data_IF_950480651173
#
_entry.id   IF_950480651173
#
_cell.length_a   1.000
_cell.length_b   1.000
_cell.length_c   1.000
_cell.angle_alpha   90.00
_cell.angle_beta   90.00
_cell.angle_gamma   90.00
#
_symmetry.space_group_name_H-M   'P 1'
#
loop_
_entity.id
_entity.type
_entity.pdbx_description
1 polymer ?
#
# COMPACT_ATOMS: atom_id res chain seq x y z
N UNK A 1 -11.46 5.03 5.10
CA UNK A 1 -9.67 5.33 5.48
C UNK A 1 -9.30 6.50 6.88
N UNK A 2 -9.18 5.70 7.87
CA UNK A 2 -9.19 6.66 9.01
C UNK A 2 -8.64 8.45 8.77
N UNK A 3 -8.48 9.29 9.09
CA UNK A 3 -7.99 10.37 8.85
C UNK A 3 -6.36 10.24 9.78
N UNK A 4 -6.22 10.62 10.82
CA UNK A 4 -4.71 9.69 11.39
C UNK A 4 -4.09 9.13 10.81
N UNK A 5 -4.24 8.45 9.72
CA UNK A 5 -3.76 7.05 9.12
C UNK A 5 -3.32 7.97 7.94
N UNK A 6 -4.25 8.72 7.14
CA UNK A 6 -4.50 9.54 5.79
C UNK A 6 -3.07 10.71 5.97
N UNK A 7 -3.04 11.47 7.39
CA UNK A 7 -2.02 12.57 7.69
C UNK A 7 -0.68 11.58 7.80
N UNK A 8 -0.57 10.71 8.55
CA UNK A 8 0.37 9.63 8.69
C UNK A 8 1.03 9.54 7.39
N UNK A 9 0.33 8.93 6.81
CA UNK A 9 0.80 8.66 5.26
C UNK A 9 1.05 9.92 4.61
N UNK A 10 1.29 10.67 4.28
CA UNK A 10 1.59 12.24 3.68
C UNK A 10 2.81 12.49 4.58
N UNK A 11 3.28 11.54 4.90
CA UNK A 11 4.62 11.89 5.89
C UNK A 11 5.26 13.39 6.22
N UNK A 12 4.52 14.21 6.60
CA UNK A 12 4.49 15.67 7.23
C UNK A 12 4.63 15.85 8.44
N UNK A 13 3.35 14.36 8.98
CA UNK A 13 3.76 15.24 10.46
C UNK A 13 4.04 13.40 11.11
N UNK A 14 4.41 13.07 12.73
CA UNK A 14 4.49 12.45 12.61
C UNK A 14 2.75 12.24 13.69
N UNK A 15 2.42 10.76 14.34
CA UNK A 15 1.67 10.04 14.74
C UNK A 15 0.67 11.60 15.11
N UNK A 16 1.75 12.02 16.65
CA UNK A 16 1.43 13.24 17.83
C UNK A 16 0.58 14.43 17.14
N UNK A 17 1.77 14.98 16.08
CA UNK A 17 1.34 16.15 15.16
C UNK A 17 0.33 15.78 14.18
N UNK A 18 -0.26 14.65 13.85
CA UNK A 18 -1.61 14.41 13.23
C UNK A 18 -2.64 14.46 13.96
N UNK A 19 -2.77 13.93 15.27
CA UNK A 19 -3.88 13.85 16.22
C UNK A 19 -3.44 15.48 16.95
N UNK A 20 -2.99 15.95 16.86
CA UNK A 20 -3.30 17.68 16.99
C UNK A 20 -3.30 18.47 16.48
N UNK A 21 -2.96 18.53 15.30
CA UNK A 21 -3.55 18.93 13.79
C UNK A 21 -5.65 18.76 13.93
N UNK A 22 -5.32 17.59 13.90
CA UNK A 22 -7.37 17.04 13.93
C UNK A 22 -7.70 17.92 14.98
N UNK A 23 -7.14 17.96 16.08
CA UNK A 23 -7.84 18.56 16.88
C UNK A 23 -8.19 19.61 17.06
N UNK A 24 -6.60 20.36 16.21
CA UNK A 24 -6.57 22.23 16.63
C UNK A 24 -7.71 22.21 14.90
N UNK A 25 -8.44 21.56 14.83
CA UNK A 25 -9.02 22.16 13.37
C UNK A 25 -8.23 22.25 12.34
N UNK A 26 -6.95 22.14 12.10
CA UNK A 26 -6.19 22.11 11.36
C UNK A 26 -6.03 21.53 9.59
N UNK A 27 -6.97 20.54 9.91
CA UNK A 27 -7.88 19.20 9.31
C UNK A 27 -9.16 19.38 8.56
N UNK A 28 -9.34 19.81 7.43
CA UNK A 28 -10.66 19.64 6.58
C UNK A 28 -11.01 19.02 5.77
N UNK A 29 -11.60 17.91 5.80
CA UNK A 29 -12.57 17.09 4.77
C UNK A 29 -13.20 17.83 3.73
N UNK A 30 -13.31 17.85 2.52
CA UNK A 30 -14.54 18.42 1.68
C UNK A 30 -14.64 19.58 2.33
N UNK A 31 -14.15 20.50 3.10
CA UNK A 31 -14.57 22.00 3.54
C UNK A 31 -15.14 21.69 5.23
N UNK A 32 -15.06 20.24 5.25
CA UNK A 32 -15.77 20.27 6.97
C UNK A 32 -14.47 19.81 7.57
N UNK A 33 -14.47 20.85 8.87
CA UNK A 33 -13.62 20.06 9.97
C UNK A 33 -13.51 18.66 10.40
N UNK A 34 -12.17 18.02 10.21
CA UNK A 34 -12.04 16.79 10.19
C UNK A 34 -12.41 16.74 12.06
N UNK A 35 -12.69 15.61 12.51
CA UNK A 35 -12.92 15.35 13.95
C UNK A 35 -11.86 13.99 14.39
N UNK A 36 -11.43 13.97 15.19
CA UNK A 36 -10.83 12.66 15.32
C UNK A 36 -11.09 11.16 15.63
N UNK A 37 -10.44 10.45 14.71
CA UNK A 37 -11.69 9.26 14.09
C UNK A 37 -12.39 9.17 12.92
N UNK A 38 -12.16 10.70 12.48
CA UNK A 38 -13.15 10.69 10.88
C UNK A 38 -12.65 9.88 10.07
N UNK A 39 -13.45 9.71 9.35
CA UNK A 39 -13.32 8.14 7.67
C UNK A 39 -13.21 9.26 6.48
N UNK A 40 -11.72 8.93 6.03
CA UNK A 40 -11.72 9.37 4.73
C UNK A 40 -12.28 8.29 3.39
N UNK A 41 -13.17 8.83 2.40
CA UNK A 41 -13.80 8.08 1.67
C UNK A 41 -12.79 8.12 0.97
N UNK A 42 -13.12 7.04 -0.81
CA UNK A 42 -11.82 7.09 -2.15
C UNK A 42 -12.70 8.53 -2.64
N UNK A 43 -12.24 9.02 -2.29
CA UNK A 43 -13.22 10.11 -3.44
C UNK A 43 -13.44 12.11 -2.81
N UNK A 44 -12.69 11.68 -1.25
CA UNK A 44 -12.76 13.07 -0.51
C UNK A 44 -11.11 13.83 -0.50
N UNK A 45 -11.15 15.17 -0.59
CA UNK A 45 -10.32 16.06 -0.55
C UNK A 45 -9.73 16.64 0.84
N UNK A 46 -8.46 16.19 1.13
CA UNK A 46 -8.33 16.24 2.38
C UNK A 46 -7.09 18.00 2.47
N UNK A 47 -7.36 18.59 3.54
CA UNK A 47 -6.76 19.87 3.15
C UNK A 47 -6.16 19.68 5.05
N UNK A 48 -5.04 20.54 4.77
CA UNK A 48 -4.52 20.51 5.76
C UNK A 48 -3.59 22.24 5.89
N UNK A 49 -4.05 23.14 6.86
CA UNK A 49 -3.45 24.37 6.83
C UNK A 49 -3.51 24.98 5.59
N UNK A 50 -4.98 25.00 4.85
CA UNK A 50 -5.47 25.36 3.15
C UNK A 50 -4.26 24.34 2.53
N UNK A 51 -3.60 23.98 2.90
CA UNK A 51 -3.31 23.00 1.48
C UNK A 51 -4.01 21.56 1.38
N UNK A 52 -3.86 21.50 -0.22
CA UNK A 52 -4.22 19.58 -0.09
C UNK A 52 -2.83 18.71 -0.27
N UNK A 53 -3.57 18.17 0.87
CA UNK A 53 -2.57 16.76 1.20
C UNK A 53 -3.00 15.31 0.33
N UNK A 54 -2.34 14.98 0.08
CA UNK A 54 -2.42 13.54 -0.82
C UNK A 54 -1.10 12.33 -0.35
N UNK A 55 -2.19 11.47 0.47
CA UNK A 55 -0.98 10.30 1.23
C UNK A 55 0.36 9.64 -0.07
N UNK A 56 1.08 9.61 0.32
CA UNK A 56 2.48 8.79 -0.80
C UNK A 56 1.94 7.74 -1.07
N UNK A 57 1.10 6.90 0.09
CA UNK A 57 1.06 5.80 0.22
C UNK A 57 -0.46 5.54 0.04
N UNK A 58 -0.39 5.66 -0.85
CA UNK A 58 -1.56 5.04 -1.45
C UNK A 58 -1.30 3.39 -1.58
N UNK A 59 -2.06 2.62 -0.89
CA UNK A 59 -1.99 0.99 -2.15
C UNK A 59 -1.56 1.84 -3.60
N UNK A 60 -0.58 2.11 -4.06
CA UNK A 60 -0.50 1.55 -5.65
C UNK A 60 -1.09 0.46 -5.22
N UNK A 61 -2.29 0.22 -6.07
CA UNK A 61 -2.38 -1.27 -6.21
C UNK A 61 -1.95 -1.96 -6.60
N UNK A 62 -1.38 -3.09 -5.46
CA UNK A 62 -0.36 -3.97 -5.43
C UNK A 62 -0.88 -4.87 -6.43
N UNK A 63 -0.27 -4.56 -8.03
CA UNK A 63 -1.00 -5.55 -8.74
C UNK A 63 -0.65 -6.43 -7.94
N UNK A 64 -2.15 -7.44 -7.41
CA UNK A 64 -2.17 -8.88 -7.23
C UNK A 64 -1.08 -9.30 -8.33
N UNK A 65 0.21 -9.10 -8.19
CA UNK A 65 1.15 -10.57 -9.06
C UNK A 65 0.19 -11.46 -8.47
N UNK A 66 -0.61 -12.25 -9.35
CA UNK A 66 -1.16 -13.29 -8.63
C UNK A 66 0.23 -14.57 -8.80
N UNK A 67 0.64 -15.09 -7.49
CA UNK A 67 1.25 -15.63 -7.71
C UNK A 67 1.43 -16.52 -9.05
N UNK A 68 2.26 -16.75 -10.20
CA UNK A 68 2.30 -16.95 -11.24
C UNK A 68 1.95 -18.66 -10.85
N UNK A 69 1.14 -19.09 -10.96
CA UNK A 69 0.33 -20.14 -10.99
C UNK A 69 0.99 -21.41 -11.72
N UNK A 70 1.99 -21.63 -10.73
CA UNK A 70 3.27 -22.72 -10.93
C UNK A 70 2.19 -24.16 -10.62
N UNK A 71 1.19 -24.20 -11.13
CA UNK A 71 0.39 -25.40 -11.16
C UNK A 71 1.12 -26.47 -11.78
N UNK A 72 1.86 -27.13 -10.97
CA UNK A 72 2.24 -28.38 -12.09
C UNK A 72 1.54 -29.06 -12.67
N UNK A 73 0.46 -28.74 -13.39
CA UNK A 73 -0.63 -30.39 -13.72
C UNK A 73 0.24 -30.21 -15.09
N UNK A 74 1.43 -30.84 -15.84
CA UNK A 74 1.46 -31.75 -16.85
C UNK A 74 2.68 -32.89 -15.85
N UNK A 75 2.35 -34.34 -15.94
CA UNK A 75 3.47 -35.17 -15.73
C UNK A 75 4.94 -34.59 -16.36
N UNK A 76 4.58 -34.39 -17.55
CA UNK A 76 5.49 -33.83 -19.23
C UNK A 76 6.16 -32.87 -18.07
N UNK A 77 5.81 -31.49 -17.60
CA UNK A 77 6.35 -30.71 -16.80
C UNK A 77 7.44 -31.23 -15.89
N UNK A 78 7.07 -31.92 -15.12
CA UNK A 78 7.65 -32.56 -13.65
C UNK A 78 9.17 -33.14 -14.14
N UNK A 79 8.94 -34.24 -15.56
CA UNK A 79 10.07 -34.78 -15.57
C UNK A 79 11.10 -34.00 -16.80
N UNK A 80 10.60 -32.62 -17.42
CA UNK A 80 11.52 -31.40 -17.80
C UNK A 80 12.26 -30.94 -16.77
N UNK A 81 11.80 -30.41 -15.76
CA UNK A 81 12.52 -29.54 -15.08
C UNK A 81 13.33 -30.75 -13.75
N UNK A 82 13.08 -32.04 -13.95
CA UNK A 82 14.44 -32.66 -13.37
C UNK A 82 15.43 -32.88 -14.04
N UNK A 83 15.29 -33.15 -15.32
CA UNK A 83 16.08 -33.74 -16.19
C UNK A 83 16.92 -32.06 -16.32
N UNK A 84 16.52 -31.32 -16.37
CA UNK A 84 17.39 -30.01 -16.62
C UNK A 84 18.16 -29.75 -15.53
N UNK A 85 17.68 -29.84 -14.25
CA UNK A 85 18.34 -29.94 -12.59
C UNK A 85 19.57 -31.06 -12.34
N UNK A 86 19.83 -32.37 -13.37
CA UNK A 86 20.59 -33.39 -13.60
C UNK A 86 21.66 -33.02 -14.68
N UNK A 87 21.16 -31.94 -15.46
CA UNK A 87 22.57 -31.61 -16.49
C UNK A 87 22.93 -30.82 -15.76
N UNK A 88 23.00 -29.84 -15.30
CA UNK A 88 23.88 -28.80 -14.13
C UNK A 88 25.02 -29.09 -13.73
N UNK A 89 24.53 -30.43 -12.88
CA UNK A 89 25.07 -31.35 -12.08
C UNK A 89 26.60 -32.01 -12.54
N UNK A 90 26.05 -32.18 -13.54
CA UNK A 90 27.36 -33.27 -14.61
C UNK A 90 28.29 -32.04 -15.25
N UNK A 91 28.80 -30.86 -15.13
CA UNK A 91 29.84 -29.91 -15.03
C UNK A 91 30.55 -29.31 -14.87
N UNK A 92 30.11 -29.62 -13.10
CA UNK A 92 30.94 -29.17 -12.12
C UNK A 92 31.98 -30.52 -11.41
N UNK A 93 32.34 -31.36 -12.38
CA UNK A 93 33.55 -32.65 -11.87
C UNK A 93 34.44 -32.66 -13.03
#
# INVERSE_FOLDING_TARGET
MRINKFVKATGLFSRREADQAIEDGRVTINKKLATIGAIVSEGDVVHLDGEIIKPFNTPKQRKKVLPPAVNPKSKQQRIAYQKANKENRRHKK
#
